data_IF_177843923751
#
_entry.id   IF_177843923751
#
_cell.length_a   1.000
_cell.length_b   1.000
_cell.length_c   1.000
_cell.angle_alpha   90.00
_cell.angle_beta   90.00
_cell.angle_gamma   90.00
#
_symmetry.space_group_name_H-M   'P 1'
#
loop_
_entity.id
_entity.type
_entity.pdbx_description
1 polymer ?
#
# COMPACT_ATOMS: atom_id res chain seq x y z
N UNK A 1 -10.79 22.15 -6.69
CA UNK A 1 -11.89 22.72 -7.53
C UNK A 1 -12.87 22.44 -7.67
N UNK A 2 -12.76 20.97 -8.12
CA UNK A 2 -14.16 20.05 -8.36
C UNK A 2 -15.39 20.77 -6.90
N UNK A 3 -14.53 20.83 -5.56
CA UNK A 3 -15.54 20.62 -4.48
C UNK A 3 -15.34 21.80 -3.75
N UNK A 4 -14.89 22.87 -4.39
CA UNK A 4 -14.46 24.31 -3.84
C UNK A 4 -13.64 23.96 -2.28
N UNK A 5 -13.05 25.32 -2.17
CA UNK A 5 -12.22 25.58 -0.91
C UNK A 5 -12.55 24.92 0.37
N UNK A 6 -14.14 25.58 0.68
CA UNK A 6 -14.84 25.50 1.60
C UNK A 6 -14.96 23.64 1.95
N UNK A 7 -15.34 23.50 1.54
CA UNK A 7 -15.54 21.65 1.78
C UNK A 7 -14.08 20.96 1.64
N UNK A 8 -13.12 20.83 0.62
CA UNK A 8 -12.09 20.37 0.99
C UNK A 8 -11.41 20.83 2.11
N UNK A 9 -11.53 21.82 3.17
CA UNK A 9 -11.09 22.56 4.20
C UNK A 9 -11.81 21.81 5.22
N UNK A 10 -13.24 21.36 5.61
CA UNK A 10 -14.01 20.75 6.31
C UNK A 10 -13.49 19.83 6.19
N UNK A 11 -13.38 18.91 5.12
CA UNK A 11 -13.23 17.19 4.62
C UNK A 11 -11.88 17.16 5.57
N UNK A 12 -10.92 17.98 5.22
CA UNK A 12 -9.45 17.69 5.63
C UNK A 12 -9.77 17.95 7.62
N UNK A 13 -10.52 18.58 8.13
CA UNK A 13 -10.68 18.57 9.61
C UNK A 13 -11.32 17.56 9.77
N UNK A 14 -11.96 16.78 9.00
CA UNK A 14 -12.86 15.72 9.99
C UNK A 14 -11.88 14.49 9.54
N UNK A 15 -11.11 14.23 8.40
CA UNK A 15 -10.19 13.46 7.78
C UNK A 15 -9.09 13.52 9.32
N UNK A 16 -8.57 14.50 9.66
CA UNK A 16 -7.36 14.49 10.60
C UNK A 16 -8.08 13.87 12.27
N UNK A 17 -9.55 13.50 12.64
CA UNK A 17 -10.03 12.99 13.21
C UNK A 17 -10.04 11.21 13.12
N UNK A 18 -11.03 11.39 11.85
CA UNK A 18 -11.04 9.82 11.33
C UNK A 18 -9.58 9.45 11.12
N UNK A 19 -8.52 9.40 10.58
CA UNK A 19 -7.41 9.50 10.92
C UNK A 19 -7.19 8.50 11.93
N UNK A 20 -7.33 9.24 12.73
CA UNK A 20 -6.86 8.59 14.45
C UNK A 20 -7.76 7.45 14.65
N UNK A 21 -8.38 7.71 14.19
CA UNK A 21 -9.80 6.65 14.92
C UNK A 21 -9.43 5.36 14.07
N UNK A 22 -9.46 5.43 12.95
CA UNK A 22 -8.77 4.42 11.69
C UNK A 22 -7.73 3.91 12.41
N UNK A 23 -6.69 4.39 12.93
CA UNK A 23 -5.21 3.89 13.32
C UNK A 23 -5.42 3.34 15.17
N UNK A 24 -6.41 4.15 15.60
CA UNK A 24 -6.77 3.36 17.05
C UNK A 24 -7.49 2.11 16.38
N UNK A 25 -8.21 1.85 15.43
CA UNK A 25 -8.99 0.40 15.42
C UNK A 25 -8.32 -0.47 14.56
N UNK A 26 -7.70 0.23 13.84
CA UNK A 26 -6.67 -1.37 12.72
C UNK A 26 -6.05 -2.49 13.81
N UNK A 27 -5.46 -3.23 12.97
CA UNK A 27 -5.62 -4.48 13.43
C UNK A 27 -3.92 -4.35 13.78
N UNK A 28 -2.98 -4.41 15.26
CA UNK A 28 -1.91 -4.71 15.53
C UNK A 28 -1.31 -5.54 14.58
N UNK A 29 -0.35 -4.89 13.60
CA UNK A 29 -0.07 -5.52 12.39
C UNK A 29 2.63 -5.97 13.06
N UNK A 30 2.46 -5.19 14.20
CA UNK A 30 3.52 -5.00 15.02
C UNK A 30 4.79 -3.84 14.55
N UNK A 31 4.85 -3.20 15.59
CA UNK A 31 5.32 -1.97 15.48
C UNK A 31 6.97 -1.80 15.05
N UNK A 32 7.61 -3.17 14.84
CA UNK A 32 8.74 -3.44 14.52
C UNK A 32 8.76 -3.65 12.80
N UNK A 33 7.45 -3.76 12.49
CA UNK A 33 7.22 -4.36 10.86
C UNK A 33 7.50 -3.91 9.72
N UNK A 34 8.67 -3.71 8.79
CA UNK A 34 9.22 -3.12 8.13
C UNK A 34 7.68 -2.66 7.17
N UNK A 35 6.78 -3.54 6.97
CA UNK A 35 5.94 -2.87 5.79
C UNK A 35 4.92 -1.82 6.92
N UNK A 36 4.38 -1.48 7.95
CA UNK A 36 3.52 -1.03 8.61
C UNK A 36 3.27 0.43 8.44
N UNK A 37 4.32 1.27 7.55
CA UNK A 37 4.01 2.61 7.32
C UNK A 37 3.21 2.73 5.94
N UNK A 38 3.62 1.26 5.60
CA UNK A 38 2.34 1.32 4.16
C UNK A 38 0.88 1.48 4.68
N UNK A 39 -0.27 0.90 5.40
CA UNK A 39 -1.00 0.84 6.24
C UNK A 39 -1.09 2.07 6.73
N UNK A 40 -0.61 2.99 7.33
CA UNK A 40 -0.67 4.38 7.87
C UNK A 40 -0.59 5.08 6.55
N UNK A 41 0.18 4.85 5.74
CA UNK A 41 0.00 5.95 4.34
C UNK A 41 -1.66 5.62 3.89
N UNK A 42 -1.87 4.08 3.40
CA UNK A 42 -3.13 4.10 2.73
C UNK A 42 -4.70 4.39 3.72
N UNK A 43 -4.05 4.55 4.74
CA UNK A 43 -5.32 4.86 5.75
C UNK A 43 -5.56 6.61 5.72
N UNK A 44 -4.21 7.30 5.59
CA UNK A 44 -4.17 8.87 5.18
C UNK A 44 -5.18 8.88 3.91
N UNK A 45 -5.25 8.32 3.25
CA UNK A 45 -6.10 8.42 2.16
C UNK A 45 -7.52 7.65 1.98
N UNK A 46 -7.33 7.13 3.01
CA UNK A 46 -9.41 6.08 3.40
C UNK A 46 -9.91 6.82 4.25
N UNK A 47 -8.98 7.81 5.21
CA UNK A 47 -9.55 9.23 6.09
C UNK A 47 -10.40 9.99 5.51
N UNK A 48 -10.11 10.59 4.11
CA UNK A 48 -11.21 12.04 3.62
C UNK A 48 -11.89 10.96 3.30
N UNK A 49 -11.74 9.85 2.52
CA UNK A 49 -13.22 9.10 1.82
C UNK A 49 -14.03 8.71 2.76
N UNK A 50 -13.85 8.42 3.98
CA UNK A 50 -14.54 8.25 5.28
C UNK A 50 -14.89 9.53 5.87
N UNK A 51 -14.23 10.32 6.03
CA UNK A 51 -15.40 11.36 6.56
C UNK A 51 -15.86 12.59 5.66
N UNK A 52 -15.97 12.12 4.56
CA UNK A 52 -16.97 12.50 3.32
C UNK A 52 -18.20 11.55 3.27
N UNK A 53 -18.40 10.76 4.14
CA UNK A 53 -19.59 9.88 3.68
C UNK A 53 -19.56 9.06 3.02
N UNK A 54 -18.42 8.73 1.91
CA UNK A 54 -18.39 7.98 0.91
C UNK A 54 -18.52 8.98 -0.01
N UNK A 55 -18.86 9.87 -0.01
CA UNK A 55 -18.91 11.37 -1.26
C UNK A 55 -17.88 12.26 -2.52
N UNK A 56 -17.01 11.20 -1.71
CA UNK A 56 -15.74 11.76 -2.51
C UNK A 56 -15.89 10.63 -3.67
N UNK A 57 -16.06 10.46 -4.84
CA UNK A 57 -15.56 9.29 -5.83
C UNK A 57 -14.41 8.39 -5.95
N UNK A 58 -14.15 6.84 -5.43
CA UNK A 58 -12.68 6.39 -5.26
C UNK A 58 -12.00 6.81 -6.30
N UNK A 59 -12.10 7.39 -7.64
CA UNK A 59 -10.98 7.79 -8.21
C UNK A 59 -10.14 8.83 -8.09
N UNK A 60 -10.92 9.87 -7.32
CA UNK A 60 -10.44 11.12 -6.73
C UNK A 60 -9.77 10.64 -5.73
N UNK A 61 -9.72 9.64 -4.87
CA UNK A 61 -8.99 9.23 -3.93
C UNK A 61 -7.68 9.27 -4.50
N UNK A 62 -8.13 7.99 -5.15
CA UNK A 62 -6.40 7.41 -6.13
C UNK A 62 -5.82 8.54 -6.43
N UNK A 63 -6.65 9.52 -7.70
CA UNK A 63 -5.66 10.87 -8.13
C UNK A 63 -5.37 11.68 -7.33
N UNK A 64 -5.30 11.63 -5.72
CA UNK A 64 -4.56 12.59 -4.19
C UNK A 64 -3.58 11.42 -4.14
N UNK A 65 -3.97 10.13 -3.83
CA UNK A 65 -2.29 9.36 -3.94
C UNK A 65 -1.56 9.75 -4.91
N UNK A 66 -2.14 9.69 -5.81
CA UNK A 66 -1.09 9.25 -7.19
C UNK A 66 -0.40 10.71 -7.24
N UNK A 67 -0.57 12.25 -6.96
CA UNK A 67 -0.54 13.30 -6.92
C UNK A 67 0.20 13.49 -5.59
N UNK A 68 0.00 12.71 -4.60
CA UNK A 68 1.14 12.78 -2.92
C UNK A 68 2.70 12.17 -3.68
N UNK A 69 2.70 10.77 -4.39
CA UNK A 69 3.68 10.12 -4.68
C UNK A 69 4.23 10.77 -6.33
N UNK A 70 3.95 11.94 -6.28
CA UNK A 70 4.42 12.56 -7.87
C UNK A 70 4.84 13.58 -6.78
N UNK A 71 4.51 14.19 -6.11
CA UNK A 71 5.43 15.50 -4.89
C UNK A 71 6.27 15.00 -4.62
N UNK A 72 6.42 13.70 -4.16
CA UNK A 72 7.84 12.87 -3.70
C UNK A 72 8.56 12.10 -4.46
N UNK A 73 8.21 12.46 -5.83
CA UNK A 73 8.86 11.67 -7.10
C UNK A 73 10.50 11.40 -6.66
N UNK A 74 11.21 12.54 -6.13
CA UNK A 74 12.52 12.47 -6.13
C UNK A 74 13.03 11.31 -5.14
N UNK A 75 12.02 11.19 -3.94
CA UNK A 75 12.37 9.97 -3.15
C UNK A 75 12.72 8.70 -3.58
N UNK A 76 11.78 8.60 -4.93
CA UNK A 76 11.84 6.86 -5.50
C UNK A 76 12.58 7.10 -6.35
N UNK A 77 13.30 8.26 -6.83
CA UNK A 77 14.28 8.64 -8.51
C UNK A 77 15.70 8.10 -7.40
N UNK A 78 16.00 7.73 -5.87
CA UNK A 78 17.07 7.78 -5.71
C UNK A 78 17.27 6.25 -6.21
N UNK A 79 16.23 5.30 -5.97
CA UNK A 79 16.80 3.96 -6.48
C UNK A 79 16.18 3.47 -7.69
N UNK A 80 16.85 3.42 -8.37
CA UNK A 80 16.92 2.95 -9.99
C UNK A 80 16.75 1.67 -10.12
N UNK A 81 15.91 1.06 -10.17
CA UNK A 81 15.71 -0.58 -11.00
C UNK A 81 15.80 -1.06 -11.83
N UNK A 82 16.55 0.23 -13.11
CA UNK A 82 17.59 -0.77 -14.06
C UNK A 82 18.62 -1.10 -13.74
N UNK A 83 19.89 -0.51 -12.56
CA UNK A 83 20.66 -0.55 -12.58
C UNK A 83 21.02 -2.22 -11.38
N UNK A 84 22.15 -2.92 -11.56
CA UNK A 84 22.09 -3.67 -10.35
C UNK A 84 22.12 -3.23 -9.28
N UNK A 85 22.62 -2.20 -9.12
CA UNK A 85 22.48 -1.40 -7.58
C UNK A 85 21.23 -1.67 -6.56
N UNK A 86 20.60 -0.93 -7.73
CA UNK A 86 19.09 -0.56 -7.37
C UNK A 86 18.03 -2.00 -7.10
N UNK A 87 18.83 -2.95 -8.07
CA UNK A 87 17.83 -3.86 -7.92
C UNK A 87 18.07 -4.87 -6.56
N UNK A 88 19.45 -5.03 -6.46
CA UNK A 88 19.97 -5.49 -5.14
C UNK A 88 19.21 -5.09 -4.07
N UNK A 89 19.46 -3.44 -3.94
CA UNK A 89 18.51 -2.54 -3.06
C UNK A 89 17.16 -3.67 -2.81
N UNK A 90 16.42 -3.16 -3.55
CA UNK A 90 14.97 -3.55 -3.52
C UNK A 90 14.57 -4.91 -3.49
N UNK A 91 15.93 -6.08 -3.97
CA UNK A 91 15.47 -7.31 -3.27
C UNK A 91 15.63 -7.30 -1.81
N UNK A 92 16.78 -6.75 -0.91
CA UNK A 92 17.45 -7.14 -0.37
C UNK A 92 15.84 -6.15 1.00
N UNK A 93 14.89 -5.17 0.78
CA UNK A 93 14.32 -4.84 1.22
C UNK A 93 13.09 -6.10 1.25
N UNK A 94 12.71 -6.10 0.21
CA UNK A 94 11.81 -7.30 0.37
C UNK A 94 12.12 -8.44 1.08
N UNK A 95 13.59 -9.23 1.24
CA UNK A 95 14.23 -10.36 1.68
C UNK A 95 14.07 -9.49 3.39
N UNK A 96 14.22 -8.97 3.54
CA UNK A 96 13.44 -8.08 5.37
C UNK A 96 12.49 -8.11 5.54
N UNK A 97 11.43 -8.08 4.90
CA UNK A 97 10.20 -7.85 4.92
C UNK A 97 9.45 -9.73 4.91
N UNK A 98 9.99 -10.55 4.27
CA UNK A 98 9.90 -12.21 4.44
C UNK A 98 10.33 -12.41 5.72
N UNK A 99 11.53 -12.19 5.94
CA UNK A 99 12.37 -12.42 7.36
C UNK A 99 11.78 -11.83 8.34
N UNK A 100 11.13 -11.35 8.59
CA UNK A 100 10.00 -10.13 9.13
C UNK A 100 8.86 -11.30 10.53
N UNK A 101 8.79 -11.71 9.00
CA UNK A 101 7.09 -13.01 8.81
C UNK A 101 7.64 -14.08 9.38
N UNK A 102 8.30 -14.57 11.24
CA UNK A 102 8.63 -15.68 11.50
C UNK A 102 7.18 -16.14 11.85
N UNK A 103 6.90 -17.61 12.18
CA UNK A 103 5.75 -18.56 13.12
C UNK A 103 5.37 -17.91 14.04
N UNK A 104 6.18 -17.21 14.79
CA UNK A 104 6.03 -16.68 16.23
C UNK A 104 5.37 -15.13 15.95
N UNK A 105 5.68 -14.34 14.73
CA UNK A 105 5.20 -13.14 14.24
C UNK A 105 3.65 -13.36 13.70
N UNK A 106 3.77 -14.50 13.04
CA UNK A 106 1.92 -15.17 12.25
C UNK A 106 0.94 -15.54 13.28
N UNK A 107 1.79 -16.47 14.29
CA UNK A 107 0.65 -16.18 15.79
C UNK A 107 0.36 -14.63 16.30
N UNK A 108 1.22 -14.09 16.74
CA UNK A 108 1.15 -12.73 17.06
C UNK A 108 0.15 -11.87 16.30
N UNK A 109 0.69 -11.35 15.62
CA UNK A 109 0.53 -10.45 14.41
C UNK A 109 -0.75 -11.57 12.82
N UNK A 110 -1.45 -11.59 13.09
CA UNK A 110 -1.71 -13.07 11.92
C UNK A 110 -2.46 -12.13 10.89
N UNK A 111 -3.16 -11.31 11.09
CA UNK A 111 -3.42 -9.81 9.95
C UNK A 111 -2.34 -9.08 9.36
N UNK A 112 -1.19 -9.43 9.49
CA UNK A 112 0.12 -8.33 9.16
C UNK A 112 0.29 -9.15 7.33
N UNK A 113 0.94 -8.22 6.69
CA UNK A 113 1.54 -8.13 5.41
C UNK A 113 2.37 -9.50 5.36
N UNK A 114 2.06 -10.61 4.90
CA UNK A 114 2.98 -11.74 4.85
C UNK A 114 3.69 -11.56 3.02
N UNK A 115 5.19 -11.74 3.27
CA UNK A 115 5.72 -12.27 1.98
C UNK A 115 6.06 -13.24 1.20
N UNK A 116 5.81 -14.04 0.53
CA UNK A 116 6.50 -14.97 0.56
C UNK A 116 7.40 -14.83 -1.32
N UNK A 117 8.49 -15.74 -1.03
CA UNK A 117 9.38 -15.96 -2.09
C UNK A 117 8.70 -17.29 -2.96
N UNK A 118 8.35 -17.27 -4.47
CA UNK A 118 7.73 -18.49 -4.61
C UNK A 118 8.51 -18.75 -6.38
N UNK A 119 9.29 -18.93 -6.51
CA UNK A 119 10.28 -19.18 -7.33
C UNK A 119 10.97 -17.73 -8.31
N UNK A 120 11.72 -17.99 -8.84
CA UNK A 120 11.94 -16.50 -10.11
C UNK A 120 11.58 -17.29 -11.43
N UNK A 121 10.62 -16.62 -11.52
CA UNK A 121 9.94 -16.78 -13.23
C UNK A 121 10.95 -16.07 -14.28
N UNK A 122 11.76 -14.70 -13.76
CA UNK A 122 12.38 -14.01 -14.39
C UNK A 122 13.90 -14.33 -13.92
N UNK A 123 15.01 -14.62 -14.66
CA UNK A 123 16.20 -14.25 -14.14
C UNK A 123 16.72 -12.76 -13.90
N UNK A 124 17.34 -12.50 -12.38
CA UNK A 124 17.71 -11.50 -12.33
C UNK A 124 16.50 -10.34 -11.37
N UNK A 125 15.26 -10.91 -11.87
CA UNK A 125 14.09 -10.15 -10.98
C UNK A 125 13.87 -10.43 -9.48
N UNK A 126 13.60 -9.68 -8.67
CA UNK A 126 13.24 -10.26 -7.52
C UNK A 126 11.76 -10.65 -7.30
N UNK A 127 10.96 -11.50 -7.99
CA UNK A 127 9.77 -12.19 -7.81
C UNK A 127 9.44 -12.47 -6.47
N UNK A 128 8.20 -12.00 -5.35
CA UNK A 128 7.67 -12.37 -4.14
C UNK A 128 6.37 -12.07 -4.62
N UNK A 129 5.28 -13.04 -3.69
CA UNK A 129 3.92 -12.68 -3.56
C UNK A 129 3.61 -11.66 -2.27
N UNK A 130 2.81 -11.26 -1.95
CA UNK A 130 1.87 -10.91 -0.28
C UNK A 130 0.57 -11.96 -0.55
N UNK A 131 0.64 -12.70 0.69
CA UNK A 131 -0.44 -13.97 0.94
C UNK A 131 -1.49 -13.21 2.03
N UNK A 132 -1.11 -11.80 2.61
CA UNK A 132 -2.13 -11.38 3.45
C UNK A 132 -1.75 -10.14 3.09
N UNK A 133 -2.97 -9.08 3.12
CA UNK A 133 -2.66 -7.23 3.08
C UNK A 133 -3.66 -7.00 4.25
N UNK A 134 -2.93 -6.68 5.46
CA UNK A 134 -3.76 -5.67 6.69
C UNK A 134 -4.66 -4.78 5.79
N UNK A 135 -3.97 -3.69 5.23
CA UNK A 135 -5.04 -2.90 4.37
C UNK A 135 -6.41 -3.64 3.91
N UNK A 136 -6.30 -4.82 2.93
CA UNK A 136 -7.83 -5.15 2.10
C UNK A 136 -8.02 -6.02 3.59
N UNK A 137 -7.64 -6.52 4.58
CA UNK A 137 -8.53 -6.91 6.02
C UNK A 137 -9.29 -5.77 6.48
N UNK A 138 -8.74 -5.12 6.75
CA UNK A 138 -9.18 -3.50 6.98
C UNK A 138 -9.99 -2.94 6.83
N UNK A 139 -9.47 -2.55 5.20
CA UNK A 139 -11.00 -2.28 4.58
C UNK A 139 -12.35 -2.72 3.89
N UNK A 140 -12.17 -4.12 4.23
CA UNK A 140 -13.48 -5.33 4.25
C UNK A 140 -14.08 -4.81 5.30
N UNK A 141 -13.11 -4.86 6.69
CA UNK A 141 -13.71 -4.15 7.97
C UNK A 141 -14.74 -3.07 8.18
N UNK A 142 -14.13 -1.88 7.48
CA UNK A 142 -14.69 -0.49 7.04
C UNK A 142 -15.84 -0.26 6.50
N UNK A 143 -15.86 -1.24 5.29
CA UNK A 143 -16.74 -1.40 3.94
C UNK A 143 -16.40 -0.31 2.60
N UNK A 144 -14.98 -0.45 3.26
CA UNK A 144 -14.44 0.35 1.74
C UNK A 144 -13.60 -0.08 0.57
N UNK A 145 -14.07 -1.55 0.58
CA UNK A 145 -13.33 -2.74 -0.22
C UNK A 145 -13.07 -1.66 -2.05
N UNK A 146 -14.09 -1.08 -2.17
CA UNK A 146 -14.14 -0.44 -3.48
C UNK A 146 -12.72 0.72 -4.05
N UNK A 147 -12.03 0.60 -2.45
CA UNK A 147 -10.93 1.49 -2.89
C UNK A 147 -9.80 0.70 -2.93
N UNK A 148 -10.08 -0.43 -2.74
CA UNK A 148 -8.21 -1.24 -2.74
C UNK A 148 -7.59 -1.62 -4.18
N UNK A 149 -8.75 -2.12 -5.46
CA UNK A 149 -7.90 -2.08 -6.51
C UNK A 149 -7.14 -1.06 -6.93
N UNK A 150 -7.92 0.08 -6.73
CA UNK A 150 -7.49 1.62 -6.91
C UNK A 150 -6.34 1.91 -6.48
N UNK A 151 -6.01 1.36 -5.27
CA UNK A 151 -4.46 1.73 -4.28
C UNK A 151 -3.79 0.70 -4.96
N UNK A 152 -3.73 -0.36 -4.91
CA UNK A 152 -3.08 -1.57 -6.01
C UNK A 152 -2.32 -1.00 -6.87
N UNK A 153 -3.17 -0.75 -7.63
CA UNK A 153 -2.54 0.50 -9.12
C UNK A 153 -1.31 1.23 -8.80
N UNK A 154 -1.55 2.08 -7.60
CA UNK A 154 0.09 2.43 -7.49
C UNK A 154 1.16 2.01 -6.75
N UNK A 155 0.86 1.12 -6.99
CA UNK A 155 2.43 0.00 -6.91
C UNK A 155 2.93 0.04 -8.22
N UNK A 156 2.02 0.25 -9.33
CA UNK A 156 3.03 0.72 -10.75
C UNK A 156 3.32 1.76 -11.12
N UNK A 157 3.00 3.00 -10.11
CA UNK A 157 3.40 4.23 -9.92
C UNK A 157 4.93 4.40 -9.08
N UNK A 158 4.95 3.62 -8.28
CA UNK A 158 5.96 3.66 -7.06
C UNK A 158 6.98 3.25 -8.09
N UNK A 159 6.72 1.89 -8.69
CA UNK A 159 7.90 1.09 -9.32
C UNK A 159 8.47 1.91 -10.69
N UNK A 160 7.20 3.26 -11.14
CA UNK A 160 7.69 3.23 -12.21
C UNK A 160 8.94 4.66 -12.28
N UNK A 161 8.36 5.14 -11.45
CA UNK A 161 8.87 6.18 -10.18
C UNK A 161 10.89 6.00 -10.18
N UNK A 162 10.86 4.76 -9.82
CA UNK A 162 12.18 4.00 -9.47
C UNK A 162 12.57 3.32 -11.06
N UNK A 163 11.94 3.61 -11.88
CA UNK A 163 12.88 3.78 -13.52
C UNK A 163 12.48 1.46 -13.46
N UNK A 164 11.73 1.28 -12.57
CA UNK A 164 10.90 -0.27 -13.06
C UNK A 164 9.77 -0.43 -14.15
N UNK A 165 9.61 -1.73 -14.15
CA UNK A 165 8.56 -2.51 -14.49
C UNK A 165 7.60 -3.14 -13.56
N UNK A 166 6.20 -2.98 -13.12
CA UNK A 166 5.94 -3.76 -12.52
C UNK A 166 4.89 -4.93 -13.57
N UNK A 167 5.30 -6.36 -13.27
CA UNK A 167 4.46 -7.07 -13.55
C UNK A 167 3.62 -7.68 -12.59
N UNK A 168 2.34 -7.79 -13.17
CA UNK A 168 1.38 -8.31 -11.87
C UNK A 168 0.44 -8.99 -12.52
N UNK A 169 -0.15 -10.03 -12.33
CA UNK A 169 -1.34 -10.52 -12.51
C UNK A 169 -2.38 -11.04 -11.73
N UNK A 170 -1.99 -10.60 -10.34
CA UNK A 170 -3.19 -11.34 -9.58
C UNK A 170 -2.74 -9.96 -8.13
N UNK A 171 -3.98 -9.80 -7.78
CA UNK A 171 -4.08 -9.23 -6.52
C UNK A 171 -5.35 -9.46 -5.58
N UNK A 172 -4.95 -9.46 -4.07
CA UNK A 172 -5.82 -9.48 -3.34
C UNK A 172 -6.92 -8.42 -3.05
N UNK A 173 -6.91 -7.81 -3.65
CA UNK A 173 -7.78 -6.65 -4.02
C UNK A 173 -8.92 -6.73 -4.82
N UNK A 174 -8.63 -7.80 -6.10
CA UNK A 174 -9.54 -7.86 -6.92
C UNK A 174 -10.40 -9.75 -6.51
N UNK A 175 -9.49 -9.87 -5.42
CA UNK A 175 -10.06 -11.62 -4.71
C UNK A 175 -9.28 -12.17 -5.26
N UNK A 176 -8.16 -12.07 -5.63
CA UNK A 176 -7.06 -13.17 -5.71
C UNK A 176 -6.58 -13.44 -4.48
N UNK A 177 -5.92 -14.90 -4.54
CA UNK A 177 -5.34 -15.39 -2.72
C UNK A 177 -3.75 -14.78 -2.91
N UNK A 178 -3.39 -13.72 -3.39
CA UNK A 178 -2.42 -13.28 -3.54
C UNK A 178 -2.08 -12.08 -4.34
N UNK A 179 -1.34 -11.43 -3.99
CA UNK A 179 -0.38 -9.81 -5.23
C UNK A 179 0.99 -10.80 -5.20
N UNK A 180 0.88 -10.84 -6.48
CA UNK A 180 2.53 -11.34 -7.18
C UNK A 180 3.14 -9.80 -7.66
N UNK A 181 4.55 -9.68 -7.53
CA UNK A 181 5.32 -8.73 -7.86
C UNK A 181 6.12 -9.44 -8.39
N UNK A 182 6.89 -9.08 -9.81
CA UNK A 182 8.12 -9.34 -10.76
C UNK A 182 8.28 -8.07 -11.53
#
# INVERSE_FOLDING_TARGET
EKYGKQYASEIMKKSKRVYRELVEQADDIGDDNPMAYNELFALSFVAPYVASDKNIPPETVQEMMRRSLYHIKWYFAKTDLNTAKGKAENKKSVVKYAKWYTPEKETQYPTSFKVDFVGQPHEGACYYRITCCPICTYADKLGVRELMPLFCELDEVMITLQHGVLHREHTIADGGEYCDYY
#
